data_IF_412661461891
#
_entry.id   IF_412661461891
#
_cell.length_a   1.000
_cell.length_b   1.000
_cell.length_c   1.000
_cell.angle_alpha   90.00
_cell.angle_beta   90.00
_cell.angle_gamma   90.00
#
_symmetry.space_group_name_H-M   'P 1'
#
loop_
_entity.id
_entity.type
_entity.pdbx_description
1 polymer ?
#
# COMPACT_ATOMS: atom_id res chain seq x y z
N UNK A 1 4.71 -5.54 30.05
CA UNK A 1 3.89 -4.59 29.04
C UNK A 1 4.35 -4.66 27.75
N UNK A 2 3.69 -5.88 26.70
CA UNK A 2 3.84 -6.22 25.53
C UNK A 2 3.83 -4.69 24.57
N UNK A 3 4.69 -3.99 24.64
CA UNK A 3 5.22 -3.27 23.35
C UNK A 3 4.98 -4.21 22.04
N UNK A 4 3.72 -3.91 21.70
CA UNK A 4 3.43 -4.14 20.45
C UNK A 4 4.54 -2.99 19.54
N UNK A 5 4.84 -3.84 18.79
CA UNK A 5 5.76 -3.11 17.50
C UNK A 5 4.74 -3.27 16.79
N UNK A 6 3.45 -2.65 16.22
CA UNK A 6 2.97 -2.84 15.26
C UNK A 6 3.79 -2.74 13.72
N UNK A 7 5.10 -2.01 13.91
CA UNK A 7 5.51 -1.51 12.57
C UNK A 7 6.99 -2.25 12.53
N UNK A 8 6.83 -3.54 12.59
CA UNK A 8 8.03 -4.89 11.75
C UNK A 8 7.52 -5.70 10.77
N UNK A 9 6.97 -5.08 9.38
CA UNK A 9 6.43 -5.64 8.70
C UNK A 9 5.39 -4.93 7.75
N UNK A 10 4.57 -4.49 7.85
CA UNK A 10 3.72 -3.94 7.18
C UNK A 10 3.36 -2.50 6.88
N UNK A 11 4.42 -2.12 5.60
CA UNK A 11 4.52 -1.09 5.09
C UNK A 11 3.59 -1.03 3.60
N UNK A 12 2.21 -0.74 3.61
CA UNK A 12 1.47 -0.88 2.40
C UNK A 12 1.42 0.63 2.11
N UNK A 13 1.94 0.67 0.59
CA UNK A 13 1.57 1.93 -0.31
C UNK A 13 0.09 1.50 -0.79
N UNK A 14 -0.42 2.22 -0.33
CA UNK A 14 -1.77 2.68 -1.24
C UNK A 14 -1.61 3.51 -2.35
N UNK A 15 -1.94 3.35 -3.47
CA UNK A 15 -1.89 3.98 -4.90
C UNK A 15 -3.19 4.06 -5.24
N UNK A 16 -3.87 5.14 -6.20
CA UNK A 16 -5.05 5.27 -6.88
C UNK A 16 -4.70 4.77 -8.47
N UNK A 17 -5.58 4.20 -8.89
CA UNK A 17 -5.49 3.77 -9.98
C UNK A 17 -6.85 4.24 -10.99
N UNK A 18 -7.12 3.86 -12.02
CA UNK A 18 -7.97 3.96 -12.61
C UNK A 18 -9.18 3.54 -12.64
N UNK A 19 -8.78 1.61 -11.76
CA UNK A 19 -9.73 1.02 -11.26
C UNK A 19 -10.37 1.68 -9.86
N UNK A 20 -9.47 2.15 -9.21
CA UNK A 20 -9.94 2.67 -7.81
C UNK A 20 -8.42 3.01 -7.09
N UNK A 21 -8.92 2.61 -5.44
CA UNK A 21 -7.54 2.72 -4.44
C UNK A 21 -7.00 0.92 -4.40
N UNK A 22 -5.89 1.06 -4.60
CA UNK A 22 -5.44 -0.38 -4.22
C UNK A 22 -3.74 -0.53 -3.77
N UNK A 23 -3.64 -1.29 -3.37
CA UNK A 23 -2.12 -1.52 -2.94
C UNK A 23 -1.30 -1.70 -4.22
N UNK A 24 0.03 -1.35 -3.99
CA UNK A 24 1.49 -1.26 -4.90
C UNK A 24 1.41 -2.46 -5.27
N UNK A 25 1.44 -3.82 -4.41
CA UNK A 25 1.32 -5.37 -5.27
C UNK A 25 0.25 -5.58 -6.02
N UNK A 26 -0.79 -5.15 -5.69
CA UNK A 26 -1.81 -5.34 -6.62
C UNK A 26 -1.75 -4.74 -7.85
N UNK A 27 -1.70 -3.63 -7.76
CA UNK A 27 -0.92 -2.29 -9.32
C UNK A 27 -0.28 -3.46 -10.13
N UNK A 28 0.61 -3.64 -9.64
CA UNK A 28 1.60 -4.19 -10.41
C UNK A 28 1.58 -5.80 -10.74
N UNK A 29 0.51 -6.46 -10.50
CA UNK A 29 0.22 -7.52 -10.73
C UNK A 29 -0.76 -6.91 -11.88
N UNK A 30 -2.07 -6.20 -11.69
CA UNK A 30 -2.69 -5.69 -12.80
C UNK A 30 -2.65 -4.75 -14.23
N UNK A 31 -0.99 -4.58 -13.93
CA UNK A 31 -0.62 -4.21 -14.86
C UNK A 31 -1.17 -2.25 -14.44
N UNK A 32 -1.88 -1.66 -13.90
CA UNK A 32 -2.75 -0.71 -13.79
C UNK A 32 -2.02 0.39 -13.00
N UNK A 33 -1.35 1.57 -14.10
CA UNK A 33 -0.26 2.65 -12.97
C UNK A 33 -1.14 3.41 -12.60
N UNK A 34 -0.84 4.53 -11.83
CA UNK A 34 -2.02 5.38 -10.94
C UNK A 34 -0.69 6.33 -10.15
N UNK A 35 -1.49 7.34 -9.43
CA UNK A 35 -0.78 8.47 -8.54
C UNK A 35 -0.84 8.01 -7.21
N UNK A 36 0.70 8.22 -6.64
CA UNK A 36 1.04 7.65 -4.85
C UNK A 36 -0.15 8.67 -4.30
N UNK A 37 -0.78 7.89 -3.27
CA UNK A 37 -1.83 8.87 -2.58
C UNK A 37 -1.12 8.52 -1.28
N UNK A 38 -0.97 7.42 -0.83
CA UNK A 38 -0.78 7.19 0.92
C UNK A 38 0.30 6.23 0.72
N UNK A 39 1.45 6.53 1.80
CA UNK A 39 2.14 5.19 2.31
C UNK A 39 2.59 5.55 4.12
N UNK A 40 2.23 4.28 4.19
CA UNK A 40 1.71 4.08 5.72
C UNK A 40 3.40 3.31 5.91
N UNK A 41 4.12 3.41 6.80
CA UNK A 41 5.32 2.82 7.48
C UNK A 41 5.07 2.53 9.26
#
# INVERSE_FOLDING_TARGET
MRRYHPARGIGTLIISTNKGLMTQEEALEEGTGGSLIAYFY
#
